data_IF_615091907371
#
_entry.id   IF_615091907371
#
_cell.length_a   1.000
_cell.length_b   1.000
_cell.length_c   1.000
_cell.angle_alpha   90.00
_cell.angle_beta   90.00
_cell.angle_gamma   90.00
#
_symmetry.space_group_name_H-M   'P 1'
#
loop_
_entity.id
_entity.type
_entity.pdbx_description
1 polymer ?
#
# COMPACT_ATOMS: atom_id res chain seq x y z
N UNK A 1 19.59 19.62 39.17
CA UNK A 1 18.66 18.27 38.48
C UNK A 1 17.36 18.93 37.57
N UNK A 2 17.50 19.23 36.47
CA UNK A 2 16.58 19.60 35.42
C UNK A 2 15.85 18.40 35.22
N UNK A 3 14.99 18.50 35.31
CA UNK A 3 13.79 17.26 34.31
C UNK A 3 13.37 17.79 32.82
N UNK A 4 13.96 17.51 32.15
CA UNK A 4 13.54 17.96 30.53
C UNK A 4 12.79 16.72 30.22
N UNK A 5 11.32 17.33 30.04
CA UNK A 5 10.22 16.96 29.52
C UNK A 5 10.08 16.78 27.81
N UNK A 6 9.93 15.50 28.16
CA UNK A 6 9.57 14.58 26.70
C UNK A 6 8.13 14.69 26.32
N UNK A 7 7.84 15.44 26.69
CA UNK A 7 5.85 15.52 26.28
C UNK A 7 5.99 16.19 24.91
N UNK A 8 6.96 17.04 23.90
CA UNK A 8 6.95 17.55 22.77
C UNK A 8 6.44 16.27 21.76
N UNK A 9 6.62 15.32 21.05
CA UNK A 9 6.46 14.87 20.20
C UNK A 9 5.21 14.15 19.26
N UNK A 10 4.52 13.27 20.30
CA UNK A 10 3.18 13.03 20.30
C UNK A 10 2.46 14.02 19.63
N UNK A 11 1.93 15.60 20.38
CA UNK A 11 1.36 16.41 19.95
C UNK A 11 1.56 16.95 18.50
N UNK A 12 2.85 17.05 18.07
CA UNK A 12 3.48 17.72 16.92
C UNK A 12 2.94 16.99 16.29
N UNK A 13 2.83 15.36 16.04
CA UNK A 13 2.61 14.60 15.11
C UNK A 13 1.32 14.07 14.63
N UNK A 14 0.66 14.49 15.88
CA UNK A 14 -0.95 14.50 15.70
C UNK A 14 -1.64 15.47 15.13
N UNK A 15 -0.88 16.58 15.10
CA UNK A 15 -1.51 18.33 14.06
C UNK A 15 -0.81 17.97 12.89
N UNK A 16 0.33 17.68 12.82
CA UNK A 16 0.46 17.59 10.99
C UNK A 16 0.11 16.18 10.67
N UNK A 17 -1.38 15.48 11.14
CA UNK A 17 -1.53 14.53 10.30
C UNK A 17 -3.10 14.91 9.97
N UNK A 18 -3.85 15.78 11.14
CA UNK A 18 -4.96 16.60 11.14
C UNK A 18 -4.85 17.72 9.85
N UNK A 19 -3.76 18.66 9.72
CA UNK A 19 -3.50 19.47 8.58
C UNK A 19 -3.43 19.24 7.47
N UNK A 20 -2.89 17.72 7.24
CA UNK A 20 -2.75 16.89 5.98
C UNK A 20 -3.80 16.80 5.11
N UNK A 21 -5.17 16.22 6.57
CA UNK A 21 -6.43 15.26 5.84
C UNK A 21 -7.27 16.57 5.85
N UNK A 22 -6.92 17.77 6.34
CA UNK A 22 -8.05 19.48 6.09
C UNK A 22 -7.35 19.40 4.51
N UNK A 23 -6.21 19.84 4.50
CA UNK A 23 -5.61 20.52 3.25
C UNK A 23 -5.88 19.48 2.19
N UNK A 24 -6.01 18.30 1.98
CA UNK A 24 -6.74 17.04 0.92
C UNK A 24 -7.79 17.11 0.77
N UNK A 25 -8.45 17.35 1.76
CA UNK A 25 -10.15 17.56 1.61
C UNK A 25 -10.45 18.85 1.45
N UNK A 26 -9.64 19.37 1.19
CA UNK A 26 -10.23 20.77 0.62
C UNK A 26 -9.93 21.03 -0.65
N UNK A 27 -8.62 20.39 -1.13
CA UNK A 27 -7.75 20.27 -2.58
C UNK A 27 -8.64 19.49 -3.39
N UNK A 28 -9.22 18.43 -2.76
CA UNK A 28 -10.01 17.38 -3.53
C UNK A 28 -11.57 17.63 -3.70
N UNK A 29 -12.05 18.95 -3.04
CA UNK A 29 -13.27 19.32 -3.03
C UNK A 29 -13.89 20.76 -3.96
N UNK A 30 -12.16 21.29 -3.88
CA UNK A 30 -11.75 22.63 -4.96
C UNK A 30 -11.76 21.75 -5.96
N UNK A 31 -10.94 20.56 -6.14
CA UNK A 31 -10.96 20.26 -7.90
C UNK A 31 -12.23 19.95 -8.46
N UNK A 32 -12.62 19.03 -7.28
CA UNK A 32 -14.59 18.41 -7.72
C UNK A 32 -15.20 19.80 -8.51
N UNK A 33 -15.23 21.13 -7.56
CA UNK A 33 -15.96 21.92 -7.94
C UNK A 33 -15.60 22.62 -9.28
N UNK A 34 -14.39 22.55 -9.30
CA UNK A 34 -13.99 23.33 -11.35
C UNK A 34 -13.80 22.84 -12.15
N UNK A 35 -14.45 21.04 -12.30
CA UNK A 35 -14.45 19.96 -13.05
C UNK A 35 -15.76 19.88 -13.40
N UNK A 36 -16.68 19.74 -14.10
CA UNK A 36 -17.74 19.16 -15.25
C UNK A 36 -17.44 18.15 -15.82
N UNK A 37 -18.60 17.14 -16.42
CA UNK A 37 -18.56 16.41 -16.92
C UNK A 37 -18.30 16.43 -18.02
N UNK A 38 -17.81 17.56 -18.85
CA UNK A 38 -17.63 18.11 -20.50
C UNK A 38 -16.14 18.70 -20.49
N UNK A 39 -15.26 18.10 -18.91
CA UNK A 39 -14.19 18.57 -19.01
C UNK A 39 -13.34 17.39 -20.20
N UNK A 40 -12.25 18.26 -20.29
CA UNK A 40 -11.39 17.92 -21.32
C UNK A 40 -10.46 16.74 -20.32
N UNK A 41 -10.10 15.96 -21.21
CA UNK A 41 -9.67 14.32 -20.89
C UNK A 41 -8.38 14.19 -21.66
N UNK A 42 -7.51 13.90 -21.08
CA UNK A 42 -6.13 13.34 -21.57
C UNK A 42 -5.59 11.73 -21.19
N UNK A 43 -5.37 10.71 -21.51
CA UNK A 43 -5.67 9.98 -21.58
C UNK A 43 -3.92 9.13 -21.86
N UNK A 44 -3.47 8.25 -21.12
CA UNK A 44 -2.13 7.63 -20.76
C UNK A 44 -1.58 6.36 -20.89
N UNK A 45 -0.85 5.46 -21.48
CA UNK A 45 -0.06 4.34 -21.57
C UNK A 45 0.93 4.13 -20.91
N UNK A 46 0.94 3.56 -19.36
CA UNK A 46 2.68 3.95 -18.90
C UNK A 46 3.00 2.81 -19.44
N UNK A 47 3.89 2.77 -20.06
CA UNK A 47 4.47 1.88 -20.84
C UNK A 47 5.80 1.22 -19.86
N UNK A 48 6.15 0.12 -19.49
CA UNK A 48 7.07 -0.50 -18.55
C UNK A 48 6.80 -1.73 -17.71
N UNK A 49 7.92 -1.93 -17.27
CA UNK A 49 7.39 -3.76 -16.00
C UNK A 49 6.92 -3.12 -14.67
N UNK A 50 7.13 -1.89 -14.47
CA UNK A 50 6.19 -1.72 -13.47
C UNK A 50 5.98 0.06 -13.65
N UNK A 51 5.45 0.92 -12.67
CA UNK A 51 5.34 2.29 -12.76
C UNK A 51 6.33 2.94 -12.17
N UNK A 52 7.26 2.03 -11.46
CA UNK A 52 8.32 2.85 -11.46
C UNK A 52 9.46 2.99 -12.33
N UNK A 53 9.39 2.12 -13.54
CA UNK A 53 10.20 2.21 -14.54
C UNK A 53 9.30 2.90 -16.09
N UNK A 54 8.48 3.12 -15.28
CA UNK A 54 7.30 3.22 -16.54
C UNK A 54 7.32 4.33 -17.21
N UNK A 55 6.84 4.54 -18.68
CA UNK A 55 6.91 6.01 -19.30
C UNK A 55 5.85 6.21 -19.73
N UNK A 56 4.98 7.84 -19.79
CA UNK A 56 3.17 7.91 -20.25
C UNK A 56 3.58 7.95 -21.48
N UNK A 57 2.61 7.30 -22.20
CA UNK A 57 2.59 7.12 -23.68
C UNK A 57 1.06 8.08 -23.99
N UNK A 58 0.85 8.80 -24.61
CA UNK A 58 -0.77 9.42 -25.20
C UNK A 58 -1.23 8.86 -25.66
N UNK A 59 -2.61 8.73 -25.45
CA UNK A 59 -3.17 7.55 -26.18
C UNK A 59 -4.24 8.14 -26.44
N UNK A 60 -5.19 8.47 -27.30
CA UNK A 60 -6.56 9.17 -28.32
C UNK A 60 -7.23 7.91 -27.67
N UNK A 61 -8.58 8.45 -27.23
CA UNK A 61 -9.59 7.47 -26.78
C UNK A 61 -10.95 8.61 -27.92
N UNK A 62 -11.88 7.29 -28.62
CA UNK A 62 -12.93 7.86 -29.31
C UNK A 62 -13.88 8.91 -28.18
N UNK A 63 -14.61 9.77 -28.77
CA UNK A 63 -15.19 10.71 -27.93
C UNK A 63 -16.02 10.42 -27.16
N UNK A 64 -17.09 8.94 -27.44
CA UNK A 64 -18.08 8.59 -26.32
C UNK A 64 -16.95 8.09 -25.09
N UNK A 65 -15.92 7.14 -25.25
CA UNK A 65 -15.40 6.75 -24.13
C UNK A 65 -14.72 7.80 -23.40
N UNK A 66 -13.89 8.76 -24.12
CA UNK A 66 -13.32 9.71 -23.42
C UNK A 66 -14.46 10.68 -22.45
N UNK A 67 -16.15 10.73 -22.98
CA UNK A 67 -16.82 11.46 -21.75
C UNK A 67 -17.37 10.38 -20.82
N UNK A 68 -17.34 9.56 -21.21
CA UNK A 68 -17.34 8.07 -19.76
C UNK A 68 -16.60 8.02 -19.10
N UNK A 69 -14.99 8.46 -19.45
CA UNK A 69 -13.82 8.57 -18.34
C UNK A 69 -14.03 9.38 -17.64
N UNK A 70 -14.05 10.58 -18.04
CA UNK A 70 -14.59 11.18 -17.68
C UNK A 70 -15.61 11.61 -16.37
N UNK A 71 -16.49 11.01 -16.35
CA UNK A 71 -17.54 10.37 -15.72
C UNK A 71 -17.35 9.82 -14.51
N UNK A 72 -16.63 8.57 -14.87
CA UNK A 72 -16.15 7.41 -14.23
C UNK A 72 -14.88 7.78 -13.30
N UNK A 73 -13.76 8.79 -13.43
CA UNK A 73 -12.75 9.69 -12.91
C UNK A 73 -14.02 10.36 -11.74
N UNK A 74 -14.73 11.28 -12.01
CA UNK A 74 -15.37 12.20 -10.98
C UNK A 74 -16.27 11.78 -10.41
N UNK A 75 -16.97 10.07 -10.56
CA UNK A 75 -17.20 9.25 -9.74
C UNK A 75 -16.74 8.61 -9.05
N UNK A 76 -15.70 8.38 -9.38
CA UNK A 76 -14.61 7.63 -8.26
C UNK A 76 -13.79 8.99 -7.28
N UNK A 77 -13.42 9.79 -7.86
CA UNK A 77 -13.23 11.39 -7.09
C UNK A 77 -14.62 11.48 -5.91
N UNK A 78 -15.50 11.70 -6.19
CA UNK A 78 -16.82 12.04 -5.57
C UNK A 78 -16.96 10.99 -4.13
N UNK A 79 -16.88 9.55 -4.62
CA UNK A 79 -16.50 8.68 -3.71
C UNK A 79 -15.62 8.75 -2.55
N UNK A 80 -14.27 9.11 -2.97
CA UNK A 80 -12.95 9.09 -2.16
C UNK A 80 -13.32 10.42 -1.25
N UNK A 81 -14.01 11.69 -1.74
CA UNK A 81 -14.61 12.89 -1.18
C UNK A 81 -15.62 12.56 -0.10
N UNK A 82 -16.33 11.79 -0.05
CA UNK A 82 -17.27 11.45 1.08
C UNK A 82 -17.00 10.52 1.93
N UNK A 83 -15.62 9.52 1.62
CA UNK A 83 -14.85 8.82 2.76
C UNK A 83 -14.47 9.67 4.01
N UNK A 84 -14.05 8.96 4.98
CA UNK A 84 -13.18 9.25 5.96
C UNK A 84 -11.77 9.49 5.31
N UNK A 85 -11.21 10.65 5.25
CA UNK A 85 -9.89 10.44 4.95
C UNK A 85 -8.59 10.23 6.47
N UNK A 86 -7.65 9.52 6.18
CA UNK A 86 -6.93 9.01 7.63
C UNK A 86 -5.46 9.11 6.42
N UNK A 87 -4.63 9.86 7.22
CA UNK A 87 -3.32 9.75 6.36
C UNK A 87 -2.67 8.79 6.55
N UNK A 88 -1.53 8.50 5.37
CA UNK A 88 -1.38 7.12 5.51
C UNK A 88 0.20 7.20 6.51
N UNK A 89 -0.54 5.77 6.94
CA UNK A 89 0.74 5.33 8.06
C UNK A 89 0.82 3.70 7.34
N UNK A 90 2.22 2.97 7.73
CA UNK A 90 2.19 1.97 7.18
C UNK A 90 1.63 0.95 8.10
N UNK A 91 1.33 1.47 9.63
CA UNK A 91 1.02 -0.09 10.35
C UNK A 91 -0.58 0.19 9.94
N UNK A 92 -1.20 1.00 9.66
CA UNK A 92 -2.76 0.93 10.16
C UNK A 92 -3.40 0.66 8.96
N UNK A 93 -4.58 -0.35 9.04
CA UNK A 93 -5.63 -0.64 8.08
C UNK A 93 -7.01 -0.32 8.09
N UNK A 94 -7.11 0.67 7.02
CA UNK A 94 -8.37 1.52 6.56
C UNK A 94 -9.20 0.41 7.18
N UNK A 95 -10.65 0.91 7.90
CA UNK A 95 -11.92 -0.13 7.51
C UNK A 95 -12.43 0.35 6.53
N UNK A 96 -13.59 -0.35 6.24
CA UNK A 96 -14.32 0.36 4.98
C UNK A 96 -15.44 1.56 5.26
N UNK A 97 -15.63 2.42 4.44
CA UNK A 97 -15.31 3.74 4.49
C UNK A 97 -14.53 4.73 4.76
N UNK A 98 -13.08 4.19 4.71
CA UNK A 98 -12.29 4.78 4.75
C UNK A 98 -11.12 4.98 3.54
N UNK A 99 -10.42 6.39 3.19
CA UNK A 99 -9.48 6.06 2.45
C UNK A 99 -8.47 6.78 2.34
N UNK A 100 -7.03 6.13 2.49
CA UNK A 100 -6.09 6.92 2.40
C UNK A 100 -5.57 7.78 1.89
N UNK A 101 -4.76 8.79 2.63
CA UNK A 101 -4.25 10.06 1.85
C UNK A 101 -2.82 10.46 2.28
N UNK A 102 -1.53 10.93 1.20
CA UNK A 102 -0.31 11.09 1.39
C UNK A 102 -0.41 12.43 0.79
N UNK A 103 0.95 13.32 0.90
CA UNK A 103 1.71 14.08 -0.14
C UNK A 103 2.58 13.20 -1.35
N UNK A 104 2.04 13.75 -2.44
CA UNK A 104 2.56 12.81 -3.65
C UNK A 104 4.29 13.08 -3.37
N UNK A 105 4.80 14.19 -2.85
CA UNK A 105 6.35 14.07 -2.42
C UNK A 105 6.59 12.94 -1.86
N UNK A 106 5.74 12.27 -1.39
CA UNK A 106 6.12 10.72 -0.34
C UNK A 106 6.46 9.67 -1.32
N UNK A 107 5.80 9.80 -2.22
CA UNK A 107 5.52 8.71 -3.22
C UNK A 107 6.31 9.60 -4.59
N UNK A 108 7.92 9.25 -4.53
CA UNK A 108 8.39 9.93 -5.46
C UNK A 108 8.21 9.07 -7.15
N UNK A 109 8.08 7.72 -6.72
CA UNK A 109 7.99 7.73 -8.48
C UNK A 109 6.85 8.36 -8.81
N UNK A 110 5.44 8.09 -8.12
CA UNK A 110 4.98 8.57 -8.63
C UNK A 110 4.36 9.76 -8.57
N UNK A 111 5.07 10.83 -8.23
CA UNK A 111 5.59 12.37 -8.57
C UNK A 111 6.16 12.33 -9.46
N UNK A 112 7.30 11.71 -10.17
CA UNK A 112 7.68 11.62 -11.13
C UNK A 112 7.18 11.50 -12.75
N UNK A 113 6.48 10.19 -12.81
CA UNK A 113 5.57 9.85 -13.36
C UNK A 113 4.35 10.98 -13.57
N UNK A 114 3.71 11.44 -12.23
CA UNK A 114 2.73 12.50 -12.33
C UNK A 114 3.09 13.82 -13.37
N UNK A 115 4.30 14.01 -12.88
CA UNK A 115 5.07 15.78 -13.68
C UNK A 115 5.09 15.39 -15.10
N UNK A 116 5.56 14.12 -15.44
CA UNK A 116 5.33 13.94 -16.54
C UNK A 116 3.73 13.87 -17.38
N UNK A 117 3.31 13.62 -16.68
CA UNK A 117 1.95 13.61 -17.52
C UNK A 117 1.06 15.14 -17.51
N UNK A 118 1.43 15.75 -16.10
CA UNK A 118 0.69 16.85 -15.83
C UNK A 118 1.62 17.77 -16.99
N UNK A 119 2.98 17.94 -16.94
CA UNK A 119 2.89 18.85 -18.26
C UNK A 119 2.89 18.75 -20.28
N UNK A 120 2.15 17.35 -20.33
CA UNK A 120 1.87 16.67 -21.30
C UNK A 120 3.08 16.76 -22.52
N UNK A 121 3.98 15.60 -21.83
CA UNK A 121 5.22 15.61 -22.68
C UNK A 121 5.29 14.21 -23.45
N UNK A 122 4.41 13.42 -23.25
CA UNK A 122 4.19 12.06 -23.86
C UNK A 122 3.73 11.80 -25.29
N UNK A 123 4.39 11.45 -25.77
CA UNK A 123 4.73 10.82 -27.13
C UNK A 123 3.61 10.11 -27.41
N UNK A 124 2.32 10.66 -28.18
CA UNK A 124 1.24 9.64 -28.80
C UNK A 124 1.73 8.17 -29.12
N UNK A 125 0.99 7.32 -28.42
CA UNK A 125 1.72 5.96 -28.85
C UNK A 125 0.91 5.54 -29.97
N UNK A 126 1.62 5.05 -30.94
CA UNK A 126 2.07 4.11 -31.87
C UNK A 126 1.21 2.96 -31.99
N UNK A 127 0.07 2.54 -32.04
CA UNK A 127 -0.53 1.28 -32.38
C UNK A 127 -0.10 0.38 -32.81
N UNK A 128 0.98 0.66 -33.98
CA UNK A 128 1.47 -0.10 -35.23
C UNK A 128 2.88 -0.68 -34.61
N UNK A 129 3.11 -0.14 -33.21
CA UNK A 129 4.67 -0.82 -32.69
C UNK A 129 4.63 -2.53 -32.24
N UNK A 130 5.68 -3.06 -32.28
CA UNK A 130 5.64 -4.15 -31.67
C UNK A 130 5.35 -4.47 -29.98
N UNK A 131 4.26 -5.41 -29.99
CA UNK A 131 3.54 -6.13 -28.64
C UNK A 131 3.23 -4.74 -27.43
N UNK A 132 2.26 -4.13 -28.02
CA UNK A 132 2.19 -3.08 -27.12
C UNK A 132 1.61 -3.57 -25.76
N UNK A 133 0.96 -4.40 -25.65
CA UNK A 133 0.21 -4.98 -24.69
C UNK A 133 1.11 -5.64 -23.49
N UNK A 134 2.11 -6.17 -23.44
CA UNK A 134 3.00 -7.07 -22.72
C UNK A 134 3.95 -5.78 -21.55
N UNK A 135 3.77 -4.79 -21.69
CA UNK A 135 4.32 -3.53 -20.82
C UNK A 135 3.24 -2.49 -20.52
N UNK A 136 2.96 -2.61 -20.61
CA UNK A 136 1.59 -1.27 -19.75
C UNK A 136 1.62 -1.58 -17.96
N UNK A 137 2.85 -1.10 -17.50
CA UNK A 137 2.28 -0.60 -16.41
C UNK A 137 1.12 -0.05 -15.62
N UNK A 138 0.35 0.66 -16.02
CA UNK A 138 -0.45 1.49 -15.82
C UNK A 138 -1.12 2.20 -16.56
N UNK A 139 -2.61 2.45 -16.48
CA UNK A 139 -3.55 3.48 -17.30
C UNK A 139 -3.44 4.72 -16.26
N UNK A 140 -3.23 6.07 -17.25
CA UNK A 140 -3.48 6.91 -16.27
C UNK A 140 -4.85 7.66 -17.21
N UNK A 141 -4.95 8.35 -16.55
CA UNK A 141 -7.09 9.61 -17.00
C UNK A 141 -6.32 10.83 -16.49
N UNK A 142 -6.18 12.28 -17.29
CA UNK A 142 -6.40 13.49 -16.43
C UNK A 142 -7.59 13.87 -16.88
N UNK A 143 -8.01 14.81 -16.23
CA UNK A 143 -9.08 15.36 -16.54
C UNK A 143 -9.04 16.75 -15.49
N UNK A 144 -9.43 17.53 -16.75
CA UNK A 144 -8.86 19.18 -16.55
C UNK A 144 -9.63 19.73 -16.04
N UNK A 145 -9.49 21.07 -14.74
CA UNK A 145 -10.33 21.34 -14.55
C UNK A 145 -10.93 22.87 -15.82
N UNK A 146 -12.21 23.63 -15.69
CA UNK A 146 -12.36 24.65 -16.49
C UNK A 146 -11.10 25.65 -16.61
N UNK A 147 -10.36 25.90 -15.34
CA UNK A 147 -9.04 26.64 -15.56
C UNK A 147 -8.11 26.35 -15.87
N UNK A 148 -7.33 26.48 -16.79
CA UNK A 148 -5.76 25.69 -17.16
C UNK A 148 -4.93 25.63 -16.12
N UNK A 149 -5.53 25.80 -14.37
CA UNK A 149 -4.50 25.63 -13.46
C UNK A 149 -4.16 23.85 -13.28
N UNK A 150 -3.15 23.31 -13.07
CA UNK A 150 -2.74 22.14 -13.07
C UNK A 150 -3.75 22.03 -11.60
N UNK A 151 -3.37 22.85 -10.52
CA UNK A 151 -4.29 22.73 -8.99
C UNK A 151 -5.51 22.20 -9.14
N UNK A 152 -6.13 22.47 -10.79
CA UNK A 152 -7.75 21.91 -10.53
C UNK A 152 -7.72 20.58 -11.04
N UNK A 153 -6.21 19.63 -11.71
CA UNK A 153 -6.83 18.65 -12.35
C UNK A 153 -6.69 17.69 -11.53
N UNK A 154 -7.30 16.35 -12.18
CA UNK A 154 -7.90 15.08 -10.73
C UNK A 154 -7.05 14.02 -11.94
N UNK A 155 -6.22 13.49 -11.39
CA UNK A 155 -4.87 12.18 -12.37
C UNK A 155 -6.06 10.89 -11.70
N UNK A 156 -6.76 10.08 -12.34
CA UNK A 156 -7.02 8.78 -11.54
C UNK A 156 -5.61 7.75 -12.59
N UNK A 157 -5.68 7.05 -11.69
CA UNK A 157 -4.61 5.96 -11.93
C UNK A 157 -4.83 4.91 -11.92
N UNK A 158 -5.21 3.61 -12.86
CA UNK A 158 -5.06 2.18 -12.92
C UNK A 158 -3.93 1.68 -13.15
N UNK A 159 -3.27 0.88 -11.51
CA UNK A 159 -2.20 0.11 -11.62
C UNK A 159 -2.43 -1.21 -12.09
N UNK A 160 -1.64 -1.48 -13.14
CA UNK A 160 -1.71 -3.29 -12.86
C UNK A 160 -0.89 -4.19 -12.11
N UNK A 161 -1.21 -5.14 -12.23
CA UNK A 161 -0.65 -6.49 -11.97
C UNK A 161 -0.59 -6.86 -13.46
N UNK A 162 0.22 -8.09 -13.95
CA UNK A 162 0.28 -8.54 -15.20
C UNK A 162 -0.55 -9.15 -15.70
N UNK A 163 -1.72 -8.33 -16.41
CA UNK A 163 -2.49 -8.88 -17.10
C UNK A 163 -3.95 -8.59 -17.71
N UNK A 164 -3.43 -6.62 -18.08
CA UNK A 164 -4.50 -6.01 -18.67
C UNK A 164 -4.63 -6.44 -19.92
N UNK A 165 -3.38 -6.94 -20.36
CA UNK A 165 -3.73 -7.58 -22.09
C UNK A 165 -3.62 -8.44 -22.39
N UNK A 166 -4.85 -9.31 -22.66
CA UNK A 166 -5.01 -10.21 -23.00
C UNK A 166 -4.98 -10.62 -24.56
N UNK A 167 -3.65 -11.53 -25.03
CA UNK A 167 -3.74 -12.87 -25.76
C UNK A 167 -3.25 -13.54 -24.44
N UNK A 168 -4.89 -14.30 -23.51
CA UNK A 168 -4.38 -15.49 -23.12
C UNK A 168 -4.54 -16.98 -24.40
N UNK A 169 -3.45 -17.70 -24.26
CA UNK A 169 -3.15 -18.75 -24.81
C UNK A 169 -4.53 -19.90 -24.41
N UNK A 170 -5.80 -20.30 -24.53
CA UNK A 170 -6.79 -20.54 -23.46
C UNK A 170 -7.75 -20.07 -23.11
N UNK A 171 -8.22 -18.55 -22.82
CA UNK A 171 -8.68 -18.01 -22.21
C UNK A 171 -10.13 -17.75 -22.49
N UNK A 172 -10.35 -16.44 -22.22
CA UNK A 172 -11.65 -16.07 -22.57
C UNK A 172 -11.45 -15.29 -24.40
N UNK A 173 -12.37 -16.18 -24.77
CA UNK A 173 -12.60 -15.83 -26.50
C UNK A 173 -13.60 -14.35 -26.76
N UNK A 174 -13.62 -13.31 -26.86
CA UNK A 174 -14.20 -11.84 -27.18
C UNK A 174 -14.64 -12.35 -28.82
N UNK A 175 -15.93 -12.14 -28.88
CA UNK A 175 -16.48 -12.12 -30.21
C UNK A 175 -17.53 -11.40 -30.56
N UNK A 176 -16.86 -10.26 -31.35
CA UNK A 176 -17.77 -9.00 -32.20
C UNK A 176 -18.48 -9.35 -33.52
N UNK A 177 -19.59 -8.71 -33.22
CA UNK A 177 -20.90 -9.25 -34.07
C UNK A 177 -20.44 -8.28 -35.54
N UNK A 178 -20.43 -8.97 -36.18
CA UNK A 178 -19.75 -8.65 -37.52
C UNK A 178 -20.32 -8.75 -38.80
N UNK A 179 -21.42 -7.87 -39.44
CA UNK A 179 -22.68 -8.23 -40.41
C UNK A 179 -23.11 -9.55 -40.75
N UNK A 180 -24.25 -9.83 -39.06
CA UNK A 180 -24.63 -10.80 -38.59
C UNK A 180 -23.98 -12.24 -38.42
N UNK A 181 -22.77 -12.27 -38.32
CA UNK A 181 -21.87 -13.58 -37.88
C UNK A 181 -20.79 -13.16 -36.79
N UNK A 182 -20.93 -13.83 -35.63
CA UNK A 182 -20.10 -13.50 -34.58
C UNK A 182 -18.34 -13.97 -34.85
N UNK A 183 -17.45 -12.97 -35.20
CA UNK A 183 -16.05 -13.33 -35.71
C UNK A 183 -15.15 -13.07 -34.16
N UNK A 184 -14.15 -14.06 -33.78
CA UNK A 184 -13.00 -14.07 -32.81
C UNK A 184 -12.32 -12.74 -33.12
N UNK A 185 -12.30 -11.90 -32.36
CA UNK A 185 -11.11 -10.63 -31.93
C UNK A 185 -10.00 -11.55 -31.95
N UNK A 186 -9.12 -11.43 -32.98
CA UNK A 186 -7.74 -11.68 -33.19
C UNK A 186 -6.63 -10.72 -32.54
N UNK A 187 -7.36 -9.52 -32.57
CA UNK A 187 -6.46 -8.37 -32.08
C UNK A 187 -6.49 -8.33 -30.37
N UNK A 188 -5.05 -7.43 -30.28
CA UNK A 188 -4.47 -7.38 -28.85
C UNK A 188 -5.83 -6.45 -27.97
N UNK A 189 -6.07 -6.76 -27.04
CA UNK A 189 -7.43 -5.81 -26.55
C UNK A 189 -6.81 -4.98 -25.24
N UNK A 190 -6.91 -3.74 -25.36
CA UNK A 190 -6.83 -3.16 -23.78
C UNK A 190 -8.05 -2.99 -23.56
N UNK A 191 -8.08 -3.55 -21.97
CA UNK A 191 -9.49 -3.55 -20.96
C UNK A 191 -9.19 -1.98 -20.86
N UNK A 192 -10.52 -1.53 -21.14
CA UNK A 192 -11.25 -0.18 -19.97
C UNK A 192 -11.38 -0.53 -18.72
N UNK A 193 -11.72 -0.42 -17.46
CA UNK A 193 -12.40 -0.86 -16.74
C UNK A 193 -12.76 0.44 -15.82
N UNK A 194 -14.32 1.18 -15.48
CA UNK A 194 -14.15 2.20 -14.70
C UNK A 194 -13.49 1.74 -12.88
N UNK A 195 -12.40 1.60 -12.54
CA UNK A 195 -11.92 1.29 -11.17
C UNK A 195 -10.71 1.48 -11.53
N UNK A 196 -10.28 2.60 -10.80
CA UNK A 196 -8.79 3.25 -10.35
C UNK A 196 -8.80 2.66 -8.95
N UNK A 197 -7.44 2.64 -8.65
CA UNK A 197 -6.52 2.60 -7.67
C UNK A 197 -6.00 3.55 -6.63
N UNK A 198 -5.52 4.28 -7.38
CA UNK A 198 -5.45 6.00 -7.23
C UNK A 198 -5.76 7.30 -7.46
N UNK A 199 -6.39 8.22 -7.42
CA UNK A 199 -6.09 9.33 -7.99
C UNK A 199 -4.97 10.40 -7.00
N UNK A 200 -4.17 11.33 -7.87
CA UNK A 200 -3.83 12.77 -7.29
C UNK A 200 -4.66 14.06 -7.93
N UNK A 201 -4.16 14.84 -6.90
CA UNK A 201 -5.66 15.94 -7.03
C UNK A 201 -4.14 17.16 -6.48
N UNK A 202 -3.68 17.96 -6.44
CA UNK A 202 -3.05 19.36 -6.13
C UNK A 202 -1.93 19.10 -5.01
N UNK A 203 -1.10 17.69 -5.81
CA UNK A 203 0.07 17.37 -4.82
C UNK A 203 -0.41 16.20 -3.56
N UNK A 204 -1.40 15.83 -3.57
CA UNK A 204 -2.05 14.84 -2.67
C UNK A 204 -2.17 13.10 -3.24
N UNK A 205 -1.83 12.21 -2.93
CA UNK A 205 -2.46 10.97 -3.03
C UNK A 205 -3.50 10.36 -2.15
N UNK A 206 -4.62 9.85 -3.13
CA UNK A 206 -5.84 9.42 -2.34
C UNK A 206 -6.10 7.82 -2.54
N UNK A 207 -5.70 6.87 -2.09
CA UNK A 207 -6.21 5.41 -2.33
C UNK A 207 -6.87 4.91 -1.41
N UNK A 208 -7.61 3.54 -1.51
CA UNK A 208 -8.79 3.21 -0.84
C UNK A 208 -8.03 1.60 -0.18
N UNK A 209 -6.84 1.51 -0.55
CA UNK A 209 -5.60 0.44 -0.08
C UNK A 209 -4.58 0.93 0.25
N UNK A 210 -3.89 0.00 1.29
CA UNK A 210 -3.01 0.55 2.24
C UNK A 210 -1.11 -0.75 1.12
N UNK A 211 -2.44 -1.50 0.22
CA UNK A 211 -1.00 -2.06 -0.76
C UNK A 211 -0.36 -1.33 -2.00
N UNK A 212 -1.82 -1.02 -2.13
CA UNK A 212 -1.81 0.36 -3.44
C UNK A 212 -0.31 1.22 -2.76
N UNK A 213 0.09 1.70 -1.92
CA UNK A 213 0.51 2.44 -1.56
C UNK A 213 1.91 1.59 -1.43
N UNK A 214 2.33 0.77 -0.64
CA UNK A 214 3.27 0.14 -0.08
C UNK A 214 3.86 -0.66 -1.97
N UNK A 215 3.41 -1.61 -2.28
CA UNK A 215 3.65 -2.16 -3.17
C UNK A 215 3.42 -1.69 -4.79
N UNK A 216 2.82 -0.82 -4.70
CA UNK A 216 2.65 -0.47 -6.52
C UNK A 216 2.80 1.21 -6.78
N UNK A 217 2.98 1.99 -5.54
CA UNK A 217 3.59 3.10 -5.39
C UNK A 217 4.71 3.71 -4.89
N UNK A 218 5.17 2.67 -4.09
CA UNK A 218 6.84 3.01 -3.60
C UNK A 218 7.19 3.29 -2.43
N UNK A 219 5.81 3.64 -1.37
CA UNK A 219 5.91 3.37 -0.53
C UNK A 219 6.39 2.59 0.74
N UNK A 220 6.79 1.39 0.25
CA UNK A 220 7.25 0.31 1.10
C UNK A 220 8.57 0.45 1.69
N UNK A 221 9.11 1.39 1.12
CA UNK A 221 10.61 2.11 1.99
C UNK A 221 10.07 2.87 3.55
N UNK A 222 8.95 3.22 3.89
CA UNK A 222 9.01 3.76 4.76
C UNK A 222 7.94 2.74 5.34
N UNK A 223 7.40 1.48 5.12
CA UNK A 223 6.79 0.48 6.19
C UNK A 223 8.64 -0.43 6.45
N UNK A 224 9.25 -0.10 6.05
CA UNK A 224 10.72 -1.17 5.95
C UNK A 224 11.29 -0.41 7.26
N UNK A 225 11.55 0.56 7.27
CA UNK A 225 11.64 1.87 8.36
C UNK A 225 10.94 1.57 9.94
N UNK A 226 9.43 1.54 9.29
CA UNK A 226 8.46 1.37 10.45
C UNK A 226 9.26 -0.25 11.24
N UNK A 227 8.69 -1.24 9.98
CA UNK A 227 9.43 -2.52 10.69
C UNK A 227 10.51 -2.43 11.61
N UNK A 228 11.70 -1.69 10.80
CA UNK A 228 12.71 -1.77 11.70
C UNK A 228 13.31 -1.29 12.79
N UNK A 229 12.27 -0.03 13.32
CA UNK A 229 12.14 0.76 14.03
C UNK A 229 11.33 -0.10 15.41
N UNK A 230 9.90 -0.93 14.89
CA UNK A 230 9.10 -1.26 15.75
C UNK A 230 10.06 -2.87 16.44
N UNK A 231 11.12 -3.27 15.39
CA UNK A 231 11.37 -4.77 15.38
C UNK A 231 12.86 -3.97 16.97
N UNK A 232 13.48 -3.05 16.74
CA UNK A 232 14.23 -2.39 17.47
C UNK A 232 13.64 -2.09 18.50
N UNK A 233 12.46 -1.66 18.79
CA UNK A 233 11.90 -0.92 20.20
C UNK A 233 11.59 -2.61 20.65
N UNK A 234 10.75 -3.32 20.35
CA UNK A 234 10.33 -4.76 20.87
C UNK A 234 11.25 -5.65 21.55
N UNK A 235 12.48 -5.01 20.89
CA UNK A 235 13.54 -6.29 21.50
C UNK A 235 14.39 -5.99 21.91
N UNK A 236 14.30 -4.27 23.07
CA UNK A 236 15.60 -3.58 23.54
C UNK A 236 15.94 -4.87 25.01
N UNK A 237 14.88 -5.49 25.18
CA UNK A 237 15.53 -6.11 26.68
C UNK A 237 15.36 -7.80 26.12
N UNK A 238 15.09 -8.15 25.14
CA UNK A 238 15.76 -9.63 24.34
C UNK A 238 16.95 -9.71 23.81
N UNK A 239 17.54 -10.94 24.15
CA UNK A 239 18.45 -11.41 23.39
C UNK A 239 18.27 -12.26 22.73
N UNK A 240 18.52 -11.56 21.98
CA UNK A 240 18.75 -12.72 20.23
C UNK A 240 20.26 -12.81 19.77
N UNK A 241 20.15 -13.83 19.58
CA UNK A 241 22.07 -14.39 18.90
C UNK A 241 21.36 -14.74 17.25
N UNK A 242 21.93 -14.24 16.62
CA UNK A 242 21.82 -13.74 15.15
C UNK A 242 21.15 -12.27 14.81
N UNK A 243 20.89 -11.24 15.90
CA UNK A 243 19.89 -10.47 15.73
C UNK A 243 19.92 -9.02 14.66
N UNK A 244 21.04 -9.38 13.71
CA UNK A 244 22.05 -8.51 13.13
C UNK A 244 21.01 -9.29 11.99
N UNK A 245 21.43 -10.76 11.63
CA UNK A 245 20.09 -11.48 10.07
C UNK A 245 18.90 -11.00 10.22
N UNK A 246 18.59 -11.08 11.89
CA UNK A 246 16.88 -11.29 11.83
C UNK A 246 16.58 -9.69 11.44
N UNK A 247 17.17 -8.34 11.57
CA UNK A 247 17.13 -7.28 11.28
C UNK A 247 16.91 -7.09 9.66
N UNK A 248 17.74 -7.37 9.32
CA UNK A 248 17.69 -7.75 8.00
C UNK A 248 16.22 -8.51 7.64
N UNK A 249 16.11 -9.42 7.38
CA UNK A 249 15.16 -10.05 7.44
C UNK A 249 13.55 -9.20 7.48
N UNK A 250 13.68 -8.94 9.16
CA UNK A 250 12.56 -7.93 9.38
C UNK A 250 12.21 -6.64 8.60
N UNK A 251 13.65 -6.10 7.91
CA UNK A 251 13.38 -4.92 6.84
C UNK A 251 13.42 -5.33 5.13
N UNK A 252 13.13 -6.69 5.18
CA UNK A 252 13.46 -7.07 3.57
C UNK A 252 12.08 -8.21 3.01
N UNK A 253 11.54 -9.00 3.92
CA UNK A 253 10.50 -9.85 3.67
C UNK A 253 9.54 -9.43 3.95
N UNK A 254 8.36 -9.55 3.17
CA UNK A 254 7.01 -8.32 3.13
C UNK A 254 6.19 -9.34 4.16
N UNK A 255 6.45 -10.37 4.64
CA UNK A 255 5.89 -11.16 5.83
C UNK A 255 6.01 -10.95 7.31
N UNK A 256 7.63 -10.94 7.39
CA UNK A 256 7.93 -9.82 8.40
C UNK A 256 7.78 -8.55 8.91
N UNK A 257 7.83 -7.47 7.65
CA UNK A 257 7.36 -6.47 7.67
C UNK A 257 6.09 -6.52 7.53
N UNK A 258 4.97 -7.10 7.53
CA UNK A 258 3.40 -6.86 7.55
C UNK A 258 3.59 -7.63 9.73
N UNK A 259 4.04 -8.31 9.98
CA UNK A 259 4.19 -8.78 11.18
C UNK A 259 4.62 -8.06 12.26
N UNK A 260 5.87 -6.82 12.11
CA UNK A 260 5.99 -5.95 12.73
C UNK A 260 4.97 -4.51 12.67
N UNK A 261 4.12 -4.50 10.84
CA UNK A 261 3.39 -2.96 11.31
C UNK A 261 2.29 -3.60 12.20
N UNK A 262 1.84 -5.11 12.22
CA UNK A 262 0.45 -5.54 13.53
C UNK A 262 1.42 -5.39 15.15
N UNK A 263 2.85 -5.48 14.93
CA UNK A 263 3.36 -5.56 16.37
C UNK A 263 3.80 -4.60 16.78
N UNK A 264 3.60 -2.72 15.79
CA UNK A 264 3.68 -1.63 16.11
C UNK A 264 2.19 -1.06 16.63
N UNK A 265 1.30 -1.55 15.77
CA UNK A 265 -0.23 -1.54 16.26
C UNK A 265 -0.48 -1.51 17.97
N UNK A 266 0.41 -2.85 18.41
CA UNK A 266 -0.02 -3.43 19.22
C UNK A 266 0.55 -2.44 20.66
N UNK A 267 1.92 -2.25 20.01
CA UNK A 267 2.92 -1.77 20.92
C UNK A 267 1.90 -0.05 21.39
N UNK A 268 1.43 0.70 20.35
CA UNK A 268 1.17 1.38 19.78
C UNK A 268 -0.62 2.14 21.13
N UNK A 269 -0.98 0.43 21.08
CA UNK A 269 -2.17 0.49 21.60
C UNK A 269 -2.20 0.29 23.14
N UNK A 270 -1.08 -0.45 23.17
CA UNK A 270 -0.81 -0.88 24.76
C UNK A 270 0.71 -0.69 25.02
N UNK A 271 0.92 0.44 25.22
CA UNK A 271 2.47 0.45 25.55
C UNK A 271 3.52 -0.76 26.75
N UNK A 272 2.52 -1.06 27.68
CA UNK A 272 2.39 -2.05 28.53
C UNK A 272 3.00 -3.46 28.38
N UNK A 273 3.03 -3.62 27.05
CA UNK A 273 3.17 -4.77 26.19
C UNK A 273 4.44 -4.40 25.81
N UNK A 274 5.00 -3.87 25.19
CA UNK A 274 6.40 -3.25 25.48
C UNK A 274 7.20 -3.80 26.25
N UNK A 275 6.99 -3.33 27.64
CA UNK A 275 7.54 -3.40 28.81
C UNK A 275 7.59 -5.10 28.94
N UNK A 276 6.32 -5.95 28.90
CA UNK A 276 6.24 -7.36 28.86
C UNK A 276 7.37 -8.11 28.03
N UNK A 277 8.00 -7.62 26.78
CA UNK A 277 8.74 -8.01 25.78
C UNK A 277 10.09 -8.46 26.59
N UNK A 278 10.37 -8.96 27.35
CA UNK A 278 11.64 -9.32 28.34
C UNK A 278 11.93 -11.13 27.69
N UNK A 279 13.14 -11.27 27.57
CA UNK A 279 13.94 -12.43 27.65
C UNK A 279 13.67 -13.66 28.14
N UNK A 280 13.58 -12.87 29.79
CA UNK A 280 13.04 -14.08 30.62
C UNK A 280 11.18 -14.53 30.47
N UNK A 281 10.69 -13.73 30.32
CA UNK A 281 9.31 -14.27 29.67
C UNK A 281 9.23 -14.78 28.52
N UNK A 282 10.21 -14.27 27.35
CA UNK A 282 10.03 -15.58 26.24
C UNK A 282 10.29 -17.03 26.46
N UNK A 283 11.24 -16.76 27.37
CA UNK A 283 11.80 -18.15 27.73
C UNK A 283 10.92 -18.89 28.55
N UNK A 284 10.14 -18.30 29.44
CA UNK A 284 8.76 -19.39 30.60
C UNK A 284 7.86 -19.14 29.39
N UNK A 285 7.45 -18.83 28.23
CA UNK A 285 6.35 -18.93 27.52
C UNK A 285 7.14 -20.40 26.83
N UNK A 286 8.20 -20.18 26.04
CA UNK A 286 8.72 -21.41 24.97
C UNK A 286 8.64 -22.30 26.01
N UNK A 287 8.70 -22.70 27.48
CA UNK A 287 9.10 -23.76 27.85
C UNK A 287 7.56 -24.24 28.39
N UNK A 288 6.82 -23.42 28.73
CA UNK A 288 5.05 -23.66 28.49
C UNK A 288 4.67 -24.11 27.04
N UNK A 289 5.50 -24.15 25.63
CA UNK A 289 5.28 -24.52 24.65
C UNK A 289 6.26 -25.04 24.08
N UNK A 290 6.14 -26.30 24.28
CA UNK A 290 7.84 -26.15 23.75
C UNK A 290 7.56 -26.98 22.47
N UNK A 291 6.65 -27.11 21.75
CA UNK A 291 6.00 -27.21 20.25
C UNK A 291 6.65 -26.28 19.39
N UNK A 292 6.77 -25.16 20.37
CA UNK A 292 7.35 -23.61 19.59
C UNK A 292 8.91 -24.18 19.16
N UNK A 293 9.35 -24.71 18.20
CA UNK A 293 10.68 -24.88 17.72
C UNK A 293 11.65 -23.55 17.57
N UNK A 294 11.29 -22.68 18.73
CA UNK A 294 12.59 -21.79 18.52
C UNK A 294 13.70 -21.96 19.58
N UNK A 295 14.66 -21.96 18.92
CA UNK A 295 16.32 -22.17 19.17
C UNK A 295 16.67 -21.52 20.32
N UNK A 296 17.19 -22.48 21.89
CA UNK A 296 17.65 -21.48 23.04
C UNK A 296 19.18 -21.80 22.93
N UNK A 297 20.00 -20.77 22.95
CA UNK A 297 21.18 -20.72 23.32
C UNK A 297 21.84 -20.00 24.57
N UNK A 298 22.86 -19.88 25.06
CA UNK A 298 23.62 -19.42 26.32
C UNK A 298 23.23 -20.62 27.70
N UNK A 299 23.69 -19.86 28.86
CA UNK A 299 23.38 -20.46 30.09
C UNK A 299 23.30 -19.66 31.09
N UNK A 300 22.24 -19.99 31.91
CA UNK A 300 22.07 -18.73 33.24
C UNK A 300 21.44 -17.47 32.58
N UNK A 301 22.12 -16.59 32.94
CA UNK A 301 21.58 -15.15 32.55
C UNK A 301 22.04 -14.34 31.18
N UNK A 302 22.61 -15.65 30.74
CA UNK A 302 22.91 -15.04 29.47
C UNK A 302 22.46 -15.76 27.97
N UNK A 303 21.08 -16.96 28.75
CA UNK A 303 20.00 -17.25 27.89
C UNK A 303 19.22 -16.09 26.64
N UNK A 304 19.54 -16.82 25.82
CA UNK A 304 19.16 -16.42 24.67
C UNK A 304 18.24 -17.02 23.48
N UNK A 305 17.58 -16.14 22.61
CA UNK A 305 16.32 -16.87 21.25
C UNK A 305 17.71 -16.64 20.63
N UNK A 306 17.48 -17.80 19.47
CA UNK A 306 18.47 -18.28 18.39
C UNK A 306 17.41 -17.94 17.03
N UNK A 307 18.02 -17.10 16.36
CA UNK A 307 17.37 -16.51 14.90
C UNK A 307 17.76 -17.72 13.63
N UNK A 308 16.98 -18.55 13.55
CA UNK A 308 17.25 -19.81 12.25
C UNK A 308 16.85 -18.74 11.31
N UNK A 309 17.12 -18.96 9.95
CA UNK A 309 17.43 -18.45 8.79
C UNK A 309 16.07 -19.49 8.21
N UNK A 310 16.07 -20.65 8.40
CA UNK A 310 15.27 -21.90 7.63
C UNK A 310 14.01 -21.11 7.24
N UNK A 311 13.66 -21.70 6.36
CA UNK A 311 12.33 -21.51 6.13
C UNK A 311 11.04 -21.51 6.94
N UNK A 312 11.46 -22.66 7.82
CA UNK A 312 10.18 -23.35 8.45
C UNK A 312 10.41 -22.62 9.94
N UNK A 313 11.29 -22.20 10.17
CA UNK A 313 11.54 -21.53 11.83
C UNK A 313 12.13 -19.96 11.67
N UNK A 314 12.54 -18.98 10.35
CA UNK A 314 12.67 -17.55 10.05
C UNK A 314 11.64 -16.79 10.80
N UNK A 315 10.40 -17.09 10.85
CA UNK A 315 8.79 -16.04 11.47
C UNK A 315 8.81 -16.57 12.84
N UNK A 316 9.11 -17.77 13.76
CA UNK A 316 9.09 -17.71 14.67
C UNK A 316 9.13 -16.79 16.32
N UNK A 317 10.40 -16.25 16.04
CA UNK A 317 10.71 -14.95 16.69
C UNK A 317 9.07 -13.85 16.50
N UNK A 318 9.27 -13.52 15.08
CA UNK A 318 8.39 -12.73 14.78
C UNK A 318 6.73 -12.49 15.24
N UNK A 319 6.71 -14.56 14.72
CA UNK A 319 5.43 -14.58 15.25
C UNK A 319 4.74 -14.69 17.34
N UNK A 320 6.38 -15.10 17.74
CA UNK A 320 6.33 -14.79 19.62
C UNK A 320 6.24 -13.50 20.24
N UNK A 321 6.72 -12.39 19.30
CA UNK A 321 6.50 -11.43 19.27
C UNK A 321 5.17 -10.87 18.91
N UNK A 322 4.78 -11.12 18.40
CA UNK A 322 3.32 -10.55 18.13
C UNK A 322 2.14 -11.39 18.63
N UNK A 323 2.52 -12.23 19.94
CA UNK A 323 1.96 -13.16 20.50
C UNK A 323 0.56 -14.24 19.66
N UNK A 324 1.09 -14.68 18.41
CA UNK A 324 0.40 -15.11 17.46
C UNK A 324 0.27 -16.85 17.75
N UNK A 325 0.67 -17.59 19.27
CA UNK A 325 0.19 -18.64 19.24
C UNK A 325 -0.68 -18.79 20.43
N UNK A 326 -2.04 -18.85 19.87
CA UNK A 326 -3.22 -19.19 21.02
C UNK A 326 -3.46 -20.88 21.16
N UNK A 327 -4.08 -20.74 22.37
CA UNK A 327 -4.51 -21.92 23.19
C UNK A 327 -5.81 -21.65 22.97
N UNK A 328 -7.00 -22.25 22.60
CA UNK A 328 -8.19 -22.18 22.88
C UNK A 328 -8.61 -23.12 24.05
N UNK A 329 -9.20 -22.22 25.28
CA UNK A 329 -9.48 -23.07 26.64
C UNK A 329 -10.51 -23.96 26.38
N UNK A 330 -11.58 -23.73 25.55
CA UNK A 330 -12.77 -24.59 24.86
C UNK A 330 -12.32 -25.88 24.61
N UNK A 331 -11.39 -26.05 23.26
CA UNK A 331 -10.91 -27.51 23.17
C UNK A 331 -9.26 -28.09 23.49
N UNK A 332 -8.79 -26.96 23.73
CA UNK A 332 -7.47 -27.14 24.59
C UNK A 332 -6.25 -27.49 22.90
N UNK A 333 -7.06 -26.75 22.04
CA UNK A 333 -6.19 -26.95 20.86
C UNK A 333 -5.53 -25.63 20.74
N UNK A 334 -4.58 -26.16 20.54
CA UNK A 334 -3.56 -24.51 19.92
C UNK A 334 -3.93 -24.40 18.40
N UNK A 335 -3.60 -22.94 18.30
CA UNK A 335 -3.76 -22.17 17.11
C UNK A 335 -2.72 -21.23 16.84
N UNK A 336 -2.32 -21.02 15.38
CA UNK A 336 -2.19 -19.54 15.06
C UNK A 336 -2.82 -19.25 14.26
N UNK A 337 -2.64 -17.79 14.97
CA UNK A 337 -3.87 -16.71 14.27
C UNK A 337 -2.94 -15.48 13.83
N UNK A 338 -2.83 -14.84 12.61
CA UNK A 338 -2.57 -14.08 11.79
C UNK A 338 -3.04 -12.44 12.58
N UNK A 339 -4.50 -12.62 13.30
CA UNK A 339 -5.19 -11.34 13.48
C UNK A 339 -5.70 -11.63 14.64
N UNK A 340 -5.39 -10.86 15.79
CA UNK A 340 -6.39 -10.85 16.66
C UNK A 340 -7.28 -9.45 17.35
N UNK A 341 -8.43 -9.78 18.04
CA UNK A 341 -8.63 -8.46 18.63
C UNK A 341 -9.16 -8.90 20.10
N UNK A 342 -8.43 -7.91 20.86
CA UNK A 342 -8.50 -8.06 22.28
C UNK A 342 -9.81 -7.84 22.55
N UNK A 343 -10.78 -8.70 24.00
CA UNK A 343 -12.08 -8.65 24.04
C UNK A 343 -12.09 -7.76 25.51
N UNK A 344 -11.09 -7.85 26.10
CA UNK A 344 -11.32 -7.09 27.71
C UNK A 344 -10.32 -5.54 27.17
N UNK A 345 -11.40 -4.82 27.59
CA UNK A 345 -11.12 -3.43 27.35
C UNK A 345 -11.18 -2.41 28.81
#
# INVERSE_FOLDING_TARGET
MEEVGVTGSATAVTVAATDLVAEAREALTAALATIDTAGVSANYLVRGASIFSGEPRRIDFEKQLAAEVVVDVLGFASRLANLELVPYDPSFQPSTGQALVDRLEQVPELARLHQSIAADTALLDDPSGDDPARQIAALAHRVDGVSADQASAITAYRLKGPGIATKKPGGLRVLLPRGGVYERVTDELVYYQPRFDAIVVAGFVFVTTPMTLQRNLGSDARARTVARETFARATVHIHIDGAVELTEAVSHDPAMIAKMMQLNRTLEADPAYAEALTTARLLEFLDANPHIAIDIAGVGNDRGLVFDPAPQKRYLIPKALTDDFLRSDLTSRRYEVGSKQRLDS
#
